data_IF_343258019478
#
_entry.id   IF_343258019478
#
_cell.length_a   1.000
_cell.length_b   1.000
_cell.length_c   1.000
_cell.angle_alpha   90.00
_cell.angle_beta   90.00
_cell.angle_gamma   90.00
#
_symmetry.space_group_name_H-M   'P 1'
#
loop_
_entity.id
_entity.type
_entity.pdbx_description
1 polymer ?
#
# COMPACT_ATOMS: atom_id res chain seq x y z
N UNK A 1 15.40 -20.21 -21.91
CA UNK A 1 14.38 -19.82 -21.43
C UNK A 1 13.20 -19.08 -22.92
N UNK A 2 13.86 -17.71 -22.73
CA UNK A 2 12.67 -16.90 -23.52
C UNK A 2 12.59 -17.31 -24.86
N UNK A 3 13.95 -18.09 -25.43
CA UNK A 3 13.84 -18.74 -27.25
C UNK A 3 13.28 -19.54 -27.33
N UNK A 4 12.81 -20.36 -26.17
CA UNK A 4 11.61 -21.48 -26.17
C UNK A 4 10.52 -20.84 -26.24
N UNK A 5 9.75 -19.80 -25.92
CA UNK A 5 8.31 -19.54 -26.60
C UNK A 5 8.07 -18.92 -27.94
N UNK A 6 9.46 -18.16 -28.10
CA UNK A 6 9.93 -17.69 -29.74
C UNK A 6 9.62 -19.10 -30.84
N UNK A 7 10.43 -20.21 -30.38
CA UNK A 7 10.25 -21.32 -30.90
C UNK A 7 8.98 -22.43 -31.23
N UNK A 8 8.07 -21.98 -30.14
CA UNK A 8 7.10 -22.75 -30.17
C UNK A 8 6.24 -22.21 -30.64
N UNK A 9 5.37 -23.20 -31.66
CA UNK A 9 4.03 -22.94 -32.25
C UNK A 9 2.63 -23.12 -31.53
N UNK A 10 2.97 -23.33 -30.59
CA UNK A 10 1.20 -23.18 -30.24
C UNK A 10 1.62 -21.94 -29.42
N UNK A 11 0.18 -21.95 -28.63
CA UNK A 11 -0.59 -20.78 -27.77
C UNK A 11 0.13 -20.92 -26.39
N UNK A 12 0.73 -19.76 -25.87
CA UNK A 12 1.45 -20.18 -24.51
C UNK A 12 0.76 -18.62 -23.68
N UNK A 13 1.22 -18.50 -22.59
CA UNK A 13 0.78 -18.03 -21.40
C UNK A 13 2.17 -17.37 -20.60
N UNK A 14 2.78 -16.47 -20.53
CA UNK A 14 3.80 -16.55 -19.94
C UNK A 14 3.25 -15.01 -18.92
N UNK A 15 3.83 -15.14 -17.46
CA UNK A 15 3.00 -14.88 -16.47
C UNK A 15 4.49 -13.81 -15.63
N UNK A 16 5.18 -12.79 -15.74
CA UNK A 16 5.79 -11.79 -14.78
C UNK A 16 5.07 -11.48 -13.12
N UNK A 17 5.29 -12.28 -12.76
CA UNK A 17 4.46 -11.87 -11.09
C UNK A 17 5.79 -10.92 -10.29
N UNK A 18 5.22 -9.88 -9.67
CA UNK A 18 5.49 -9.28 -9.19
C UNK A 18 6.82 -8.32 -9.49
N UNK A 19 6.48 -7.99 -10.67
CA UNK A 19 7.71 -7.24 -11.47
C UNK A 19 7.69 -5.69 -11.12
N UNK A 20 8.08 -5.70 -10.08
CA UNK A 20 8.53 -4.27 -9.19
C UNK A 20 9.37 -3.34 -9.48
N UNK A 21 10.72 -4.05 -10.02
CA UNK A 21 11.89 -3.20 -10.03
C UNK A 21 12.25 -2.32 -11.32
N UNK A 22 12.12 -1.17 -10.96
CA UNK A 22 11.84 0.15 -12.18
C UNK A 22 13.26 0.13 -12.61
N UNK A 23 14.17 -0.64 -12.19
CA UNK A 23 15.98 -0.63 -13.00
C UNK A 23 16.00 -1.66 -13.97
N UNK A 24 14.51 -2.78 -14.29
CA UNK A 24 14.81 -4.10 -14.87
C UNK A 24 13.99 -3.26 -15.92
N UNK A 25 14.80 -2.91 -17.10
CA UNK A 25 13.77 -3.18 -18.54
C UNK A 25 13.20 -4.44 -18.93
N UNK A 26 12.07 -4.40 -18.68
CA UNK A 26 11.20 -5.85 -18.66
C UNK A 26 11.11 -5.96 -20.61
N UNK A 27 11.16 -5.31 -21.17
CA UNK A 27 11.08 -5.41 -22.73
C UNK A 27 11.87 -6.60 -23.37
N UNK A 28 13.28 -6.59 -22.74
CA UNK A 28 14.51 -7.61 -22.28
C UNK A 28 14.16 -8.88 -22.60
N UNK A 29 13.18 -9.43 -21.78
CA UNK A 29 12.62 -10.85 -21.09
C UNK A 29 11.06 -11.34 -22.47
N UNK A 30 10.89 -10.15 -23.12
CA UNK A 30 9.76 -10.61 -23.57
C UNK A 30 9.90 -11.51 -25.23
N UNK A 31 9.52 -12.99 -25.69
CA UNK A 31 9.33 -13.57 -26.43
C UNK A 31 9.24 -12.39 -27.51
N UNK A 32 9.89 -12.70 -28.92
CA UNK A 32 9.95 -11.79 -30.39
C UNK A 32 9.24 -12.62 -31.07
N UNK A 33 7.45 -13.08 -30.79
CA UNK A 33 7.01 -13.31 -31.47
C UNK A 33 5.92 -12.62 -31.88
N UNK A 34 4.37 -13.13 -32.28
CA UNK A 34 3.48 -12.68 -32.40
C UNK A 34 1.92 -13.47 -32.58
N UNK A 35 2.28 -14.72 -31.63
CA UNK A 35 1.56 -15.43 -30.60
C UNK A 35 1.81 -15.73 -29.05
N UNK A 36 0.98 -16.64 -28.67
CA UNK A 36 1.22 -16.39 -26.98
C UNK A 36 0.68 -14.81 -26.37
N UNK A 37 0.08 -15.12 -24.94
CA UNK A 37 0.13 -13.70 -24.20
C UNK A 37 1.19 -13.64 -22.87
N UNK A 38 0.98 -12.12 -22.13
CA UNK A 38 1.77 -11.79 -21.32
C UNK A 38 0.93 -11.38 -20.21
N UNK A 39 1.28 -11.82 -19.04
CA UNK A 39 0.21 -10.85 -17.81
C UNK A 39 1.46 -10.73 -16.99
N UNK A 40 0.82 -9.28 -16.48
CA UNK A 40 2.10 -8.75 -15.97
C UNK A 40 1.71 -8.43 -14.57
N UNK A 41 2.44 -9.06 -13.29
CA UNK A 41 1.74 -8.29 -12.04
C UNK A 41 2.58 -7.30 -11.61
N UNK A 42 2.64 -5.84 -11.06
CA UNK A 42 3.38 -5.37 -10.45
C UNK A 42 2.57 -3.59 -10.00
N UNK A 43 3.16 -3.19 -9.40
CA UNK A 43 3.51 -2.18 -8.35
C UNK A 43 3.94 -0.89 -9.28
N UNK A 44 4.65 -1.55 -10.05
CA UNK A 44 5.33 -0.28 -11.30
C UNK A 44 4.30 -0.14 -12.40
N UNK A 45 3.40 1.44 -12.04
CA UNK A 45 2.71 2.30 -13.15
C UNK A 45 3.55 1.98 -14.88
N UNK A 46 4.86 2.42 -14.24
CA UNK A 46 5.79 2.42 -15.69
C UNK A 46 5.63 1.37 -16.73
N UNK A 47 5.37 0.14 -16.15
CA UNK A 47 5.18 -0.90 -17.12
C UNK A 47 3.61 -0.62 -18.12
N UNK A 48 2.70 -0.13 -17.34
CA UNK A 48 1.64 0.09 -18.59
C UNK A 48 2.00 0.48 -20.04
N UNK A 49 3.15 0.85 -20.44
CA UNK A 49 3.60 1.46 -21.32
C UNK A 49 3.57 -0.27 -22.47
N UNK A 50 3.98 -0.98 -22.05
CA UNK A 50 3.93 -2.46 -22.53
C UNK A 50 2.36 -3.12 -22.84
N UNK A 51 0.99 -2.99 -21.59
CA UNK A 51 0.18 -3.68 -21.76
C UNK A 51 -0.78 -3.03 -22.88
N UNK A 52 -1.01 -4.26 -23.65
CA UNK A 52 -2.39 -3.79 -24.59
C UNK A 52 -3.63 -3.78 -23.68
N UNK A 53 -4.09 -4.18 -22.74
CA UNK A 53 -5.05 -3.83 -21.73
C UNK A 53 -4.43 -3.66 -20.42
N UNK A 54 -4.83 -2.91 -19.34
CA UNK A 54 -4.31 -2.85 -17.96
C UNK A 54 -5.42 -2.69 -16.63
N UNK A 55 -5.39 -3.36 -15.96
CA UNK A 55 -6.32 -3.08 -14.65
C UNK A 55 -5.67 -2.79 -13.36
N UNK A 56 -6.28 -1.62 -12.83
CA UNK A 56 -5.95 -1.42 -11.76
C UNK A 56 -6.49 -2.45 -10.35
N UNK A 57 -6.10 -2.82 -9.36
CA UNK A 57 -6.19 -3.79 -8.33
C UNK A 57 -6.72 -2.81 -7.39
N UNK A 58 -7.73 -2.80 -7.10
CA UNK A 58 -8.11 -1.71 -5.83
C UNK A 58 -8.99 -2.72 -4.53
N UNK A 59 -9.41 -1.59 -3.43
CA UNK A 59 -9.84 -2.98 -2.62
C UNK A 59 -10.97 -3.71 -2.93
N UNK A 60 -10.93 -4.58 -2.04
CA UNK A 60 -12.74 -5.79 -2.39
C UNK A 60 -13.72 -4.43 -2.33
N UNK A 61 -14.92 -4.71 -3.07
CA UNK A 61 -16.30 -4.56 -3.22
C UNK A 61 -16.57 -4.96 -1.69
N UNK A 62 -17.65 -4.20 -0.98
CA UNK A 62 -18.18 -4.52 0.26
C UNK A 62 -19.04 -6.15 0.40
N UNK A 63 -19.54 -6.63 -0.99
CA UNK A 63 -20.03 -8.01 -1.23
C UNK A 63 -19.28 -9.01 -0.78
N UNK A 64 -17.51 -8.29 -1.74
CA UNK A 64 -16.68 -10.16 -1.72
C UNK A 64 -16.12 -10.09 -0.66
N UNK A 65 -15.91 -8.73 -0.15
CA UNK A 65 -15.39 -8.47 1.12
C UNK A 65 -15.79 -9.44 2.62
N UNK A 66 -17.26 -9.02 2.03
CA UNK A 66 -18.07 -10.07 3.13
C UNK A 66 -18.05 -11.49 3.34
N UNK A 67 -17.90 -11.75 2.14
CA UNK A 67 -17.99 -13.14 1.27
C UNK A 67 -16.77 -13.95 1.70
N UNK A 68 -15.65 -13.17 1.73
CA UNK A 68 -14.39 -13.63 1.79
C UNK A 68 -13.93 -13.77 3.77
N UNK A 69 -14.71 -12.61 4.22
CA UNK A 69 -14.41 -12.44 5.95
C UNK A 69 -15.16 -13.76 6.18
N UNK A 70 -16.76 -14.41 5.47
CA UNK A 70 -17.34 -15.39 6.42
C UNK A 70 -17.46 -16.84 5.49
N UNK A 71 -16.32 -17.13 5.03
CA UNK A 71 -15.55 -18.25 4.13
C UNK A 71 -14.69 -18.22 5.08
N UNK A 72 -13.72 -17.51 5.16
CA UNK A 72 -12.64 -17.28 5.94
C UNK A 72 -12.79 -18.26 7.45
N UNK A 73 -14.17 -17.70 8.12
CA UNK A 73 -14.86 -17.36 9.27
C UNK A 73 -15.14 -19.03 9.47
N UNK A 74 -15.51 -19.83 8.57
CA UNK A 74 -16.64 -20.57 8.46
C UNK A 74 -17.59 -20.65 8.67
N UNK A 75 -18.38 -19.82 8.65
CA UNK A 75 -19.80 -19.00 9.25
C UNK A 75 -20.39 -18.99 7.74
N UNK A 76 -22.02 -19.12 7.89
CA UNK A 76 -22.93 -19.23 7.00
C UNK A 76 -23.25 -18.14 6.58
N UNK A 77 -23.31 -17.78 5.56
CA UNK A 77 -23.81 -16.33 4.70
C UNK A 77 -25.09 -15.46 4.83
N UNK A 78 -25.68 -16.05 6.18
CA UNK A 78 -26.79 -15.67 6.54
C UNK A 78 -26.99 -13.85 7.00
N UNK A 79 -28.24 -13.58 6.53
CA UNK A 79 -28.07 -11.75 6.84
C UNK A 79 -27.60 -11.55 8.71
N UNK A 80 -27.96 -12.14 9.06
CA UNK A 80 -27.25 -12.35 10.33
C UNK A 80 -25.66 -11.60 10.65
N UNK A 81 -25.19 -12.70 10.08
CA UNK A 81 -23.91 -12.42 10.06
C UNK A 81 -22.88 -11.51 9.20
N UNK A 82 -24.09 -11.08 8.18
CA UNK A 82 -23.58 -10.24 6.90
C UNK A 82 -23.84 -8.94 7.45
N UNK A 83 -24.25 -8.76 8.59
CA UNK A 83 -24.56 -7.05 9.06
C UNK A 83 -22.66 -7.05 9.92
N UNK A 84 -22.78 -7.85 11.09
CA UNK A 84 -21.52 -8.11 11.60
C UNK A 84 -20.34 -8.05 10.42
N UNK A 85 -20.24 -8.97 9.45
CA UNK A 85 -19.62 -9.14 9.09
C UNK A 85 -18.77 -7.70 8.22
N UNK A 86 -20.27 -6.66 7.56
CA UNK A 86 -19.70 -5.87 6.83
C UNK A 86 -19.36 -4.54 8.06
N UNK A 87 -19.33 -4.43 9.27
CA UNK A 87 -18.61 -3.68 10.19
C UNK A 87 -17.14 -3.96 10.20
N UNK A 88 -16.95 -5.45 10.33
CA UNK A 88 -15.59 -5.76 10.54
C UNK A 88 -14.76 -5.50 8.75
N UNK A 89 -15.42 -5.82 7.63
CA UNK A 89 -14.51 -5.33 6.58
C UNK A 89 -14.38 -3.84 6.41
N UNK A 90 -15.30 -3.13 6.66
CA UNK A 90 -15.07 -1.64 6.81
C UNK A 90 -14.00 -1.18 7.56
N UNK A 91 -13.65 -2.00 9.19
CA UNK A 91 -12.92 -1.86 10.19
C UNK A 91 -11.64 -1.79 9.74
N UNK A 92 -11.12 -3.16 8.05
CA UNK A 92 -9.87 -3.40 8.21
C UNK A 92 -10.01 -2.87 6.41
N UNK A 93 -11.09 -1.52 6.09
CA UNK A 93 -10.59 -1.00 4.87
C UNK A 93 -11.05 -1.87 3.42
N UNK A 94 -11.51 -3.11 3.81
CA UNK A 94 -11.77 -3.78 2.49
C UNK A 94 -10.34 -4.74 2.43
N UNK A 95 -9.00 -4.74 2.63
CA UNK A 95 -8.15 -4.99 2.20
C UNK A 95 -8.08 -6.55 2.48
N UNK A 96 -7.90 -7.44 1.20
CA UNK A 96 -7.99 -8.93 1.28
C UNK A 96 -7.49 -9.59 2.03
N UNK A 97 -5.82 -9.16 2.58
CA UNK A 97 -5.01 -9.80 3.36
C UNK A 97 -5.66 -9.77 4.57
N UNK A 98 -6.09 -8.31 5.41
CA UNK A 98 -6.84 -8.32 6.39
C UNK A 98 -7.80 -8.72 6.50
N UNK A 99 -8.60 -8.91 5.61
CA UNK A 99 -9.72 -9.79 5.92
C UNK A 99 -9.48 -11.72 6.18
N UNK A 100 -8.55 -11.97 5.48
CA UNK A 100 -8.27 -13.37 5.17
C UNK A 100 -7.78 -13.52 6.76
N UNK A 101 -7.28 -12.85 7.36
CA UNK A 101 -6.24 -13.06 8.58
C UNK A 101 -7.22 -12.65 9.80
N UNK A 102 -8.44 -12.11 9.61
CA UNK A 102 -9.62 -11.38 10.25
C UNK A 102 -10.44 -12.92 10.42
N UNK A 103 -10.46 -13.83 9.28
CA UNK A 103 -11.05 -14.10 9.07
C UNK A 103 -10.59 -15.99 9.75
N UNK A 104 -9.61 -15.86 9.97
CA UNK A 104 -8.61 -17.07 10.49
C UNK A 104 -8.88 -16.80 12.26
N UNK A 105 -8.56 -15.49 12.32
CA UNK A 105 -8.85 -15.35 13.83
C UNK A 105 -10.37 -15.60 14.34
N UNK A 106 -11.62 -15.28 13.46
CA UNK A 106 -13.16 -15.64 13.81
C UNK A 106 -13.27 -16.96 13.66
N UNK A 107 -12.36 -17.88 12.75
CA UNK A 107 -12.56 -18.97 12.65
C UNK A 107 -12.32 -19.94 14.23
N UNK A 108 -11.70 -19.38 15.02
CA UNK A 108 -11.72 -20.19 16.38
C UNK A 108 -12.63 -19.78 17.23
N UNK A 109 -12.95 -18.60 17.28
CA UNK A 109 -14.40 -18.51 18.23
C UNK A 109 -15.67 -18.08 17.89
N UNK A 110 -15.85 -18.50 16.20
CA UNK A 110 -16.93 -18.54 15.80
C UNK A 110 -17.66 -17.28 16.24
N UNK A 111 -17.07 -16.25 16.48
CA UNK A 111 -17.92 -14.83 16.70
C UNK A 111 -17.30 -13.34 16.07
N UNK A 112 -17.82 -12.59 15.06
CA UNK A 112 -17.46 -11.61 14.90
C UNK A 112 -17.79 -10.53 15.52
N UNK A 113 -18.12 -10.33 16.78
CA UNK A 113 -18.42 -9.49 17.80
C UNK A 113 -16.68 -9.57 18.65
N UNK A 114 -16.67 -10.91 19.17
CA UNK A 114 -15.61 -10.98 19.90
C UNK A 114 -14.08 -10.21 19.05
N UNK A 115 -14.01 -10.69 17.60
CA UNK A 115 -13.00 -9.85 16.69
C UNK A 115 -13.18 -8.15 16.94
N UNK A 116 -14.16 -7.99 17.07
CA UNK A 116 -14.13 -6.50 16.97
C UNK A 116 -14.09 -5.81 18.04
N UNK A 117 -14.34 -6.38 19.60
CA UNK A 117 -13.87 -6.65 20.75
C UNK A 117 -12.16 -6.47 20.68
N UNK A 118 -11.58 -7.29 20.62
CA UNK A 118 -9.84 -7.77 20.14
C UNK A 118 -9.25 -6.22 19.38
N UNK A 119 -10.46 -6.27 18.41
CA UNK A 119 -9.58 -5.07 16.98
C UNK A 119 -9.65 -3.28 17.58
N UNK A 120 -10.49 -3.13 18.56
CA UNK A 120 -10.80 -2.24 18.93
C UNK A 120 -9.11 -1.68 19.88
N UNK A 121 -8.87 -2.85 21.14
CA UNK A 121 -7.80 -2.56 21.65
C UNK A 121 -6.73 -3.22 21.45
N UNK A 122 -6.28 -4.44 20.64
CA UNK A 122 -5.28 -4.73 20.16
C UNK A 122 -4.83 -4.77 18.49
N UNK A 123 -5.01 -3.82 17.89
CA UNK A 123 -5.25 -4.09 16.28
C UNK A 123 -3.51 -4.01 15.70
N UNK A 124 -2.53 -3.80 16.34
CA UNK A 124 -1.39 -3.75 15.86
C UNK A 124 -1.02 -5.18 15.93
N UNK A 125 -1.31 -6.01 17.26
CA UNK A 125 -0.86 -7.23 17.40
C UNK A 125 -2.12 -8.30 16.90
N UNK A 126 -3.19 -8.08 16.68
CA UNK A 126 -3.84 -8.58 15.18
C UNK A 126 -3.10 -8.73 13.89
N UNK A 127 -3.15 -7.60 13.26
CA UNK A 127 -2.71 -7.07 12.18
C UNK A 127 -0.95 -7.89 11.91
N UNK A 128 -0.25 -8.12 12.97
CA UNK A 128 1.03 -8.47 13.12
C UNK A 128 1.46 -9.94 13.63
N UNK A 129 0.50 -10.59 13.79
CA UNK A 129 0.44 -11.96 14.43
C UNK A 129 -0.31 -13.10 13.23
N UNK A 130 0.56 -13.87 13.08
CA UNK A 130 -0.24 -15.17 11.98
C UNK A 130 -1.08 -16.14 12.76
N UNK A 131 -2.09 -16.20 11.64
CA UNK A 131 -2.95 -17.02 12.09
C UNK A 131 -1.84 -18.58 12.57
N UNK A 132 -3.10 -19.14 13.64
CA UNK A 132 -2.08 -20.61 13.80
C UNK A 132 -1.97 -21.52 13.22
N UNK A 133 -2.93 -21.96 12.41
CA UNK A 133 -3.43 -22.59 11.00
C UNK A 133 -3.83 -21.82 9.52
N UNK A 134 -3.26 -21.47 8.76
CA UNK A 134 -3.36 -20.84 7.64
C UNK A 134 -4.00 -22.06 6.38
N UNK A 135 -4.42 -22.02 5.31
CA UNK A 135 -5.15 -22.82 4.52
C UNK A 135 -4.44 -22.49 3.25
N UNK A 136 -3.03 -21.47 2.95
CA UNK A 136 -2.27 -21.19 2.36
C UNK A 136 -0.83 -21.08 3.20
N UNK A 137 0.20 -21.64 2.26
CA UNK A 137 1.57 -21.46 3.11
C UNK A 137 2.04 -20.03 2.98
N UNK A 138 1.27 -19.09 3.00
CA UNK A 138 1.32 -17.87 2.85
C UNK A 138 1.95 -16.85 4.14
N UNK A 139 3.28 -17.20 4.10
CA UNK A 139 4.25 -16.69 5.52
C UNK A 139 3.57 -14.93 6.24
N UNK A 140 3.07 -14.12 5.24
CA UNK A 140 2.82 -13.23 5.39
C UNK A 140 1.89 -12.22 6.59
N UNK A 141 2.26 -11.59 7.65
CA UNK A 141 0.80 -10.98 7.95
C UNK A 141 0.63 -9.42 7.24
N UNK A 142 -0.26 -8.96 7.52
CA UNK A 142 -0.57 -7.64 6.84
C UNK A 142 0.70 -6.42 7.20
N UNK A 143 1.30 -6.31 8.77
CA UNK A 143 2.46 -5.52 9.25
C UNK A 143 3.69 -5.55 8.63
N UNK A 144 3.99 -7.14 8.28
CA UNK A 144 4.76 -7.55 8.46
C UNK A 144 5.57 -7.19 6.69
N UNK A 145 4.51 -7.56 5.75
CA UNK A 145 4.09 -6.98 4.03
C UNK A 145 4.64 -5.14 4.05
N UNK A 146 4.13 -4.82 4.85
CA UNK A 146 4.16 -3.23 5.00
C UNK A 146 5.93 -3.11 5.43
N UNK A 147 5.71 -3.35 6.53
CA UNK A 147 7.38 -3.57 6.89
C UNK A 147 8.72 -4.05 6.46
N UNK A 148 8.36 -4.78 5.10
CA UNK A 148 9.03 -5.26 4.49
C UNK A 148 9.16 -4.69 3.34
N UNK A 149 8.26 -3.83 2.55
CA UNK A 149 8.14 -2.84 1.49
C UNK A 149 9.13 -1.19 2.09
N UNK A 150 8.43 -1.10 3.31
CA UNK A 150 9.21 0.90 4.76
C UNK A 150 10.43 0.02 4.22
N UNK A 151 11.16 -0.79 4.64
CA UNK A 151 12.77 -0.79 4.92
C UNK A 151 13.49 -1.41 3.12
N UNK A 152 12.66 -1.13 2.55
CA UNK A 152 12.92 -1.03 1.05
C UNK A 152 13.22 0.63 0.74
N UNK A 153 12.59 1.58 1.42
CA UNK A 153 12.82 3.04 1.01
C UNK A 153 13.94 3.62 1.38
N UNK A 154 14.21 4.45 0.74
CA UNK A 154 15.60 5.56 1.07
C UNK A 154 14.70 6.27 2.28
N UNK A 155 16.10 6.96 2.85
CA UNK A 155 15.37 7.25 4.34
C UNK A 155 14.76 8.14 4.24
N UNK A 156 14.92 9.54 3.06
CA UNK A 156 14.21 10.73 2.38
C UNK A 156 12.52 10.15 2.45
N UNK A 157 12.48 9.06 1.40
CA UNK A 157 10.92 8.50 1.15
C UNK A 157 10.41 8.22 2.26
N UNK A 158 11.14 7.15 3.09
CA UNK A 158 10.61 6.77 4.88
C UNK A 158 10.18 8.32 5.75
N UNK A 159 11.22 8.65 5.72
CA UNK A 159 10.85 10.04 6.49
C UNK A 159 9.77 10.57 5.90
N UNK A 160 9.13 11.01 4.86
CA UNK A 160 8.24 11.93 3.83
C UNK A 160 7.01 10.71 4.15
N UNK A 161 7.12 9.91 4.42
CA UNK A 161 5.82 8.67 4.34
C UNK A 161 5.44 8.71 6.02
N UNK A 162 6.35 8.78 6.83
CA UNK A 162 6.07 8.90 8.68
C UNK A 162 5.14 10.14 8.76
N UNK A 163 5.96 11.20 8.29
CA UNK A 163 5.39 12.87 7.78
C UNK A 163 3.86 12.95 7.52
N UNK A 164 3.37 12.17 6.29
CA UNK A 164 2.63 11.83 5.60
C UNK A 164 1.01 11.19 6.90
N UNK A 165 1.84 10.23 7.61
CA UNK A 165 0.78 9.88 8.41
C UNK A 165 0.61 10.20 9.70
N UNK A 166 0.95 11.83 9.98
CA UNK A 166 0.46 12.75 10.87
C UNK A 166 -0.53 13.65 10.20
N UNK A 167 -0.78 13.39 9.12
CA UNK A 167 -1.60 14.10 8.46
C UNK A 167 -2.97 13.40 8.36
N UNK A 168 -4.03 13.80 7.70
CA UNK A 168 -5.17 12.63 7.49
C UNK A 168 -4.86 11.71 6.15
N UNK A 169 -4.85 10.43 6.31
CA UNK A 169 -4.98 9.65 5.58
C UNK A 169 -5.32 10.28 3.82
N UNK A 170 -6.12 11.03 3.95
CA UNK A 170 -6.47 11.57 2.44
C UNK A 170 -6.52 13.12 2.43
N UNK A 171 -6.36 13.29 1.17
CA UNK A 171 -6.38 14.72 0.66
C UNK A 171 -4.77 15.46 1.22
N UNK A 172 -3.45 14.74 0.61
CA UNK A 172 -2.25 15.41 1.02
C UNK A 172 -1.88 15.83 0.09
N UNK A 173 -1.39 16.93 0.14
CA UNK A 173 -0.67 17.83 -1.45
C UNK A 173 0.95 18.47 -1.21
N UNK A 174 1.14 18.31 -1.89
CA UNK A 174 2.32 19.05 -2.27
C UNK A 174 2.90 20.20 -1.80
N UNK A 175 1.21 21.21 -2.25
CA UNK A 175 1.28 22.82 -2.23
C UNK A 175 1.62 22.63 -0.44
N UNK A 176 0.64 22.18 0.77
CA UNK A 176 1.14 21.71 1.98
C UNK A 176 2.43 21.84 2.58
N UNK A 177 3.33 20.85 2.15
CA UNK A 177 4.90 21.35 1.63
C UNK A 177 5.34 22.12 1.69
N UNK A 178 4.69 22.57 0.23
CA UNK A 178 5.66 24.00 -0.19
C UNK A 178 5.21 25.49 0.82
N UNK A 179 4.41 24.99 1.16
CA UNK A 179 3.91 26.38 2.10
C UNK A 179 4.74 26.02 3.49
N UNK A 180 4.50 25.24 4.02
CA UNK A 180 5.63 24.53 5.25
C UNK A 180 7.11 25.25 4.91
N UNK A 181 7.82 24.92 3.68
CA UNK A 181 9.12 25.47 3.52
C UNK A 181 9.22 27.21 3.85
N UNK A 182 8.01 27.96 3.14
CA UNK A 182 8.59 29.12 3.16
C UNK A 182 8.32 29.36 4.59
N UNK A 183 7.85 28.54 5.45
CA UNK A 183 7.28 29.79 6.88
C UNK A 183 8.22 29.71 7.40
N UNK A 184 8.20 31.34 8.29
CA UNK A 184 9.46 31.80 8.79
C UNK A 184 8.42 32.08 10.63
N UNK A 185 9.18 31.43 11.35
CA UNK A 185 8.83 32.14 12.49
C UNK A 185 8.55 33.48 12.68
N UNK A 186 7.44 33.98 13.34
CA UNK A 186 7.15 35.53 13.80
C UNK A 186 8.19 36.20 14.96
N UNK A 187 7.89 34.71 16.29
CA UNK A 187 9.00 34.85 17.38
C UNK A 187 10.03 33.94 17.72
N UNK A 188 10.87 34.13 18.32
CA UNK A 188 11.94 33.09 18.06
C UNK A 188 12.21 32.54 19.74
N UNK A 189 10.66 32.98 20.80
CA UNK A 189 10.87 32.19 21.47
C UNK A 189 9.51 31.09 21.46
N UNK A 190 8.65 30.48 20.07
CA UNK A 190 8.71 29.53 20.08
C UNK A 190 8.88 28.45 19.19
N UNK A 191 10.27 29.63 18.73
CA UNK A 191 11.01 28.22 17.81
C UNK A 191 11.58 26.98 19.43
N UNK A 192 10.28 25.75 19.09
CA UNK A 192 10.61 24.85 19.99
C UNK A 192 11.83 24.09 19.46
N UNK A 193 12.54 23.34 20.37
CA UNK A 193 13.66 22.34 20.01
C UNK A 193 13.32 21.34 18.55
N UNK A 194 12.05 21.35 18.32
CA UNK A 194 11.37 20.54 17.64
C UNK A 194 11.80 21.12 16.19
N UNK A 195 11.26 22.60 15.92
CA UNK A 195 11.34 22.80 14.43
C UNK A 195 12.93 22.93 13.25
N UNK A 196 13.70 22.80 13.89
CA UNK A 196 15.16 22.40 13.40
C UNK A 196 15.11 20.95 12.30
N UNK A 197 14.67 20.20 12.93
CA UNK A 197 14.43 19.02 12.15
C UNK A 197 13.20 18.61 11.11
N UNK A 198 12.18 19.84 11.51
CA UNK A 198 11.65 20.12 10.11
C UNK A 198 12.35 20.99 8.50
N UNK A 199 12.86 21.98 9.24
CA UNK A 199 13.42 22.91 8.51
C UNK A 199 14.57 22.19 7.44
N UNK A 200 14.93 20.76 8.24
CA UNK A 200 16.60 19.81 7.44
C UNK A 200 15.30 18.89 7.01
N UNK A 201 14.55 18.27 7.06
CA UNK A 201 13.68 17.64 5.67
C UNK A 201 13.54 18.16 4.64
N UNK A 202 12.77 19.37 4.99
CA UNK A 202 12.19 20.37 4.22
C UNK A 202 13.39 20.88 3.19
N UNK A 203 14.38 21.16 3.50
CA UNK A 203 15.64 21.50 2.93
C UNK A 203 16.23 20.41 2.01
N UNK A 204 15.94 19.27 1.87
CA UNK A 204 15.75 18.16 1.04
C UNK A 204 15.48 18.47 -0.51
N UNK A 205 14.20 18.99 -0.15
CA UNK A 205 13.24 19.42 -1.19
C UNK A 205 13.46 20.56 -2.21
N UNK A 206 14.46 21.74 -1.75
CA UNK A 206 14.87 23.15 -2.03
C UNK A 206 15.87 22.84 -3.26
N UNK A 207 15.37 23.62 -4.25
CA UNK A 207 16.76 23.41 -5.41
C UNK A 207 17.42 25.01 -4.61
N UNK A 208 18.98 24.62 -4.39
CA UNK A 208 20.17 25.61 -3.94
C UNK A 208 19.06 26.93 -2.38
N UNK A 209 19.14 25.80 -1.90
CA UNK A 209 17.64 26.26 -0.67
C UNK A 209 16.62 27.31 -0.78
N UNK A 210 16.65 27.99 -1.76
CA UNK A 210 15.55 28.95 -2.66
C UNK A 210 13.88 28.66 -2.43
N UNK A 211 14.27 27.35 -3.87
CA UNK A 211 12.98 27.47 -4.75
C UNK A 211 12.42 25.55 -4.55
N UNK A 212 11.50 25.79 -3.51
CA UNK A 212 10.87 24.53 -3.85
C UNK A 212 10.96 23.16 -5.32
N UNK A 213 11.79 22.24 -4.69
CA UNK A 213 12.19 21.25 -5.85
C UNK A 213 10.94 20.28 -6.57
N UNK A 214 10.34 20.51 -6.95
CA UNK A 214 8.82 19.60 -7.23
C UNK A 214 9.28 17.96 -8.21
N UNK A 215 9.91 18.14 -9.19
CA UNK A 215 10.90 17.14 -9.80
C UNK A 215 11.34 16.05 -8.36
N UNK A 216 11.95 16.78 -7.33
CA UNK A 216 12.18 15.52 -6.26
C UNK A 216 11.69 15.33 -5.82
N UNK A 217 10.38 16.17 -5.33
CA UNK A 217 9.45 15.60 -4.16
C UNK A 217 8.81 14.55 -5.12
N UNK A 218 8.50 14.79 -6.61
CA UNK A 218 7.87 13.51 -7.32
C UNK A 218 8.48 12.25 -7.41
N UNK A 219 9.97 12.51 -7.43
CA UNK A 219 10.72 11.40 -7.32
C UNK A 219 10.36 10.76 -5.84
N UNK A 220 10.21 11.25 -4.88
CA UNK A 220 10.13 10.55 -3.50
C UNK A 220 9.09 9.46 -3.19
N UNK A 221 7.84 10.83 -3.89
CA UNK A 221 6.68 10.44 -3.95
C UNK A 221 6.80 9.18 -4.32
N UNK A 222 6.76 8.81 -6.03
CA UNK A 222 7.28 7.75 -6.92
C UNK A 222 7.58 6.56 -6.24
N UNK A 223 8.62 6.54 -5.67
CA UNK A 223 9.36 5.84 -4.60
C UNK A 223 8.37 5.36 -3.76
N UNK A 224 7.89 5.61 -3.14
CA UNK A 224 6.78 5.55 -1.87
C UNK A 224 5.38 4.74 -2.72
N UNK A 225 5.04 5.34 -3.54
CA UNK A 225 4.01 4.51 -4.37
C UNK A 225 4.37 3.37 -5.52
N UNK A 226 5.90 2.86 -5.80
CA UNK A 226 6.30 1.63 -6.11
C UNK A 226 5.93 0.40 -4.90
N UNK A 227 6.09 0.78 -3.64
CA UNK A 227 5.76 -0.05 -3.08
C UNK A 227 4.37 -0.17 -2.42
N UNK A 228 3.25 0.57 -3.37
CA UNK A 228 1.52 0.31 -2.65
C UNK A 228 1.26 1.27 -1.62
N UNK A 229 2.43 1.89 -0.47
CA UNK A 229 2.45 2.34 0.96
C UNK A 229 1.63 3.87 0.57
N UNK A 230 1.26 4.67 -0.87
CA UNK A 230 1.09 5.56 -1.01
C UNK A 230 -0.18 5.59 -2.36
N UNK A 231 -0.76 6.31 -2.77
CA UNK A 231 -1.30 6.45 -3.91
C UNK A 231 -1.72 7.98 -4.33
N UNK A 232 -1.96 7.96 -5.18
CA UNK A 232 -2.04 9.78 -6.03
C UNK A 232 -3.30 9.81 -6.90
N UNK A 233 -4.25 10.66 -6.34
CA UNK A 233 -5.29 10.85 -7.16
C UNK A 233 -4.87 12.04 -7.75
N UNK A 234 -5.29 11.59 -9.18
CA UNK A 234 -4.66 12.85 -10.81
C UNK A 234 -5.72 13.33 -10.59
N UNK A 235 -6.98 13.26 -10.02
CA UNK A 235 -8.52 13.91 -10.92
C UNK A 235 -8.12 15.04 -9.68
N UNK A 236 -7.95 14.72 -8.58
CA UNK A 236 -7.71 15.86 -6.85
C UNK A 236 -6.25 16.61 -6.85
N UNK A 237 -5.23 15.62 -7.79
CA UNK A 237 -4.13 16.47 -7.30
C UNK A 237 -3.68 16.04 -6.13
N UNK A 238 -4.25 14.72 -5.10
CA UNK A 238 -3.66 14.20 -3.84
C UNK A 238 -3.75 13.24 -3.62
N UNK A 239 -2.32 13.38 -2.94
CA UNK A 239 -2.13 12.11 -2.15
C UNK A 239 -3.26 11.44 -1.05
N UNK A 240 -2.89 9.99 -1.23
CA UNK A 240 -4.14 9.36 -0.08
C UNK A 240 -2.95 8.38 0.60
N UNK A 241 -3.20 7.66 1.49
CA UNK A 241 -2.62 6.30 2.12
C UNK A 241 -4.32 5.51 2.39
N UNK A 242 -3.59 4.23 2.50
CA UNK A 242 -4.48 2.91 2.51
C UNK A 242 -4.50 3.31 4.19
N UNK A 243 -5.90 3.29 4.55
CA UNK A 243 -6.12 3.49 6.21
C UNK A 243 -5.23 2.89 7.49
N UNK A 244 -5.21 1.29 7.42
CA UNK A 244 -4.47 0.71 7.53
C UNK A 244 -2.93 0.60 7.75
N UNK A 245 -2.51 0.95 6.36
CA UNK A 245 -1.37 1.50 6.10
C UNK A 245 -0.57 2.59 6.92
N UNK A 246 -1.45 3.74 6.86
CA UNK A 246 -1.67 5.00 7.50
C UNK A 246 -1.38 4.42 9.23
N UNK A 247 -2.68 4.03 9.27
CA UNK A 247 -2.67 3.92 10.88
C UNK A 247 -0.96 2.79 11.69
N UNK A 248 -0.53 1.95 10.85
CA UNK A 248 0.45 1.11 11.11
C UNK A 248 1.62 2.29 10.99
N UNK A 249 1.80 2.96 9.79
CA UNK A 249 2.54 3.91 10.04
C UNK A 249 2.83 4.76 10.95
N UNK A 250 1.93 5.45 11.84
CA UNK A 250 2.01 6.03 12.89
C UNK A 250 2.01 5.28 14.11
N UNK A 251 1.87 3.72 13.99
CA UNK A 251 2.17 2.80 15.22
C UNK A 251 4.18 2.57 15.12
N UNK A 252 4.86 2.83 13.74
CA UNK A 252 6.46 2.64 13.54
C UNK A 252 7.24 4.27 14.13
N UNK A 253 6.57 5.24 14.59
CA UNK A 253 7.21 6.72 15.10
C UNK A 253 7.41 6.37 16.06
#
# INVERSE_FOLDING_TARGET
AIQWFTAKKEQWLLIFDSADEPSIDLNKFFPQCNHGNIIITTRNPGLCVYAGANTHVDNMEEADAVALLLNGAALENMPKNRVTATVVVRELAYLPLAIIQAGAFIAKSRNLESYLTAYSTNRSRLLSEKPAQSHDNYVWTVYTTWQMSFNRLSPLAARLLQLCSLLHHKGISEEFFINASKYRPKFAILAEENLQGSFEFLSEFMLHGKTWNTLRFQDVTAEIMSYSLMEFDPDQMLFTMHPLVHDWCQSTI
#
